data_IF_208673897708
#
_entry.id   IF_208673897708
#
_cell.length_a   1.000
_cell.length_b   1.000
_cell.length_c   1.000
_cell.angle_alpha   90.00
_cell.angle_beta   90.00
_cell.angle_gamma   90.00
#
_symmetry.space_group_name_H-M   'P 1'
#
loop_
_entity.id
_entity.type
_entity.pdbx_description
1 polymer ?
#
# COMPACT_ATOMS: atom_id res chain seq x y z
N UNK A 1 6.25 3.99 -18.73
CA UNK A 1 5.24 3.29 -18.41
C UNK A 1 4.30 3.16 -17.54
N UNK A 2 2.94 2.59 -17.42
CA UNK A 2 1.84 2.67 -16.51
C UNK A 2 2.65 1.08 -15.50
N UNK A 3 2.37 1.81 -14.60
CA UNK A 3 2.93 1.01 -13.39
C UNK A 3 1.76 0.18 -12.82
N UNK A 4 0.43 0.88 -12.55
CA UNK A 4 -0.71 0.59 -12.73
C UNK A 4 -2.14 1.31 -14.01
N UNK A 5 -3.24 0.33 -13.92
CA UNK A 5 -3.92 0.82 -14.58
C UNK A 5 -5.34 0.22 -14.41
N UNK A 6 -6.76 1.24 -13.97
CA UNK A 6 -7.83 0.59 -13.51
C UNK A 6 -8.36 1.00 -14.51
N UNK A 7 -9.36 0.68 -15.70
CA UNK A 7 -10.22 0.79 -16.27
C UNK A 7 -11.74 0.15 -16.15
N UNK A 8 -12.40 1.27 -15.85
CA UNK A 8 -14.12 1.23 -16.33
C UNK A 8 -14.62 0.26 -14.33
N UNK A 9 -13.83 0.88 -13.49
CA UNK A 9 -13.92 -0.04 -12.71
C UNK A 9 -15.49 0.03 -11.90
N UNK A 10 -16.17 -0.93 -11.80
CA UNK A 10 -17.36 -0.38 -10.46
C UNK A 10 -17.57 -1.80 -9.40
N UNK A 11 -17.67 -0.79 -8.33
CA UNK A 11 -18.43 -1.54 -6.97
C UNK A 11 -19.43 -1.27 -6.58
N UNK A 12 -20.60 -2.31 -6.08
CA UNK A 12 -21.56 -2.27 -5.28
C UNK A 12 -21.11 -2.92 -3.63
N UNK A 13 -22.25 -2.53 -2.75
CA UNK A 13 -22.37 -2.88 -2.01
C UNK A 13 -23.61 -3.56 -1.08
N UNK A 14 -24.59 -4.40 -1.34
CA UNK A 14 -26.17 -4.65 -1.80
C UNK A 14 -26.79 -3.17 -2.91
N UNK A 15 -27.66 -2.82 -2.57
CA UNK A 15 -27.82 -1.63 -3.62
C UNK A 15 -27.12 -0.66 -3.72
N UNK A 16 -26.24 -0.63 -2.86
CA UNK A 16 -25.28 0.84 -3.06
C UNK A 16 -23.98 0.90 -3.80
N UNK A 17 -24.15 1.23 -5.08
CA UNK A 17 -23.44 1.58 -5.84
C UNK A 17 -22.07 3.15 -5.61
N UNK A 18 -21.06 2.38 -4.98
CA UNK A 18 -19.90 2.72 -4.84
C UNK A 18 -18.97 3.83 -5.81
N UNK A 19 -18.35 2.46 -6.41
CA UNK A 19 -17.73 3.04 -7.65
C UNK A 19 -18.10 2.59 -8.76
N UNK A 20 -18.96 4.11 -9.29
CA UNK A 20 -19.93 3.49 -11.04
C UNK A 20 -19.06 2.79 -12.11
N UNK A 21 -17.63 4.05 -12.25
CA UNK A 21 -17.37 3.96 -13.79
C UNK A 21 -16.04 4.58 -13.62
N UNK A 22 -15.04 3.94 -12.62
CA UNK A 22 -13.60 4.76 -12.55
C UNK A 22 -12.64 4.23 -13.29
N UNK A 23 -12.06 5.32 -14.08
CA UNK A 23 -10.56 4.88 -14.73
C UNK A 23 -9.22 5.76 -14.06
N UNK A 24 -8.49 4.83 -13.76
CA UNK A 24 -7.15 5.91 -13.32
C UNK A 24 -5.78 4.97 -13.62
N UNK A 25 -4.89 5.71 -14.37
CA UNK A 25 -3.36 5.35 -14.49
C UNK A 25 -2.69 6.19 -13.53
N UNK A 26 -1.45 5.22 -13.42
CA UNK A 26 -0.14 5.31 -12.64
C UNK A 26 1.04 4.82 -12.99
N UNK A 27 1.91 6.06 -13.97
CA UNK A 27 2.81 6.11 -14.59
C UNK A 27 4.09 5.90 -13.64
N UNK A 28 5.01 5.74 -13.61
CA UNK A 28 6.72 5.55 -12.99
C UNK A 28 6.65 6.74 -12.75
N UNK A 29 7.09 6.99 -11.73
CA UNK A 29 7.53 8.61 -11.18
C UNK A 29 6.56 9.11 -10.66
N UNK A 30 5.07 8.89 -10.89
CA UNK A 30 4.00 9.74 -10.76
C UNK A 30 3.58 9.74 -9.40
N UNK A 31 2.56 10.75 -8.94
CA UNK A 31 2.32 10.32 -7.59
C UNK A 31 0.71 11.35 -8.19
N UNK A 32 -0.27 10.27 -7.87
CA UNK A 32 -1.78 10.61 -7.47
C UNK A 32 -2.16 10.55 -6.43
N UNK A 33 -3.05 11.71 -6.44
CA UNK A 33 -3.92 12.32 -5.34
C UNK A 33 -5.19 11.88 -5.07
N UNK A 34 -5.92 11.22 -4.58
CA UNK A 34 -7.58 11.11 -4.61
C UNK A 34 -8.00 11.62 -3.58
N UNK A 35 -8.83 13.18 -3.72
CA UNK A 35 -9.58 13.57 -2.98
C UNK A 35 -10.81 13.73 -3.43
N UNK A 36 -11.49 13.88 -2.11
CA UNK A 36 -12.94 13.85 -2.04
C UNK A 36 -13.60 13.47 -0.64
N UNK A 37 -15.02 13.65 0.05
CA UNK A 37 -15.66 13.59 0.92
C UNK A 37 -15.50 12.55 1.69
N UNK A 38 -15.96 12.25 2.72
CA UNK A 38 -15.91 10.94 3.55
C UNK A 38 -17.01 10.19 2.64
N UNK A 39 -16.94 8.91 2.55
CA UNK A 39 -18.05 8.12 1.97
C UNK A 39 -17.99 8.09 0.37
N UNK A 40 -17.15 8.78 -0.52
CA UNK A 40 -17.12 9.14 -1.95
C UNK A 40 -15.98 7.82 -2.43
N UNK A 41 -16.15 6.92 -1.47
CA UNK A 41 -15.65 5.27 -2.73
C UNK A 41 -14.20 5.74 -2.53
N UNK A 42 -12.76 5.94 -2.08
CA UNK A 42 -11.92 6.22 -2.15
C UNK A 42 -10.83 5.12 -1.42
N UNK A 43 -11.64 4.74 -0.45
CA UNK A 43 -11.08 3.47 0.06
C UNK A 43 -11.45 1.74 -0.68
N UNK A 44 -12.45 2.30 -1.18
CA UNK A 44 -12.96 1.03 -1.98
C UNK A 44 -12.21 0.97 -2.75
N UNK A 45 -12.04 2.12 -3.69
CA UNK A 45 -10.97 2.50 -4.86
C UNK A 45 -9.62 1.51 -4.57
N UNK A 46 -8.68 2.19 -3.86
CA UNK A 46 -7.53 1.29 -3.04
C UNK A 46 -7.47 -0.31 -2.48
N UNK A 47 -8.70 -0.61 -1.71
CA UNK A 47 -8.96 -1.91 -1.49
C UNK A 47 -9.07 -2.71 -3.54
N UNK A 48 -9.83 -2.45 -4.12
CA UNK A 48 -9.84 -2.74 -5.53
C UNK A 48 -8.46 -2.92 -6.06
N UNK A 49 -7.75 -1.97 -6.10
CA UNK A 49 -6.66 -1.84 -6.46
C UNK A 49 -5.37 -2.13 -6.19
N UNK A 50 -5.57 -2.79 -4.67
CA UNK A 50 -4.33 -3.83 -3.70
C UNK A 50 -5.16 -5.38 -3.43
N UNK A 51 -6.41 -5.83 -4.37
CA UNK A 51 -6.68 -6.76 -4.24
C UNK A 51 -7.20 -7.50 -2.97
N UNK A 52 -7.69 -6.57 -1.99
CA UNK A 52 -8.08 -6.59 -0.74
C UNK A 52 -9.94 -6.49 -0.87
N UNK A 53 -10.29 -6.42 -1.82
CA UNK A 53 -11.65 -5.92 -2.74
C UNK A 53 -11.76 -6.59 -3.88
N UNK A 54 -12.87 -7.41 -3.97
CA UNK A 54 -13.23 -7.94 -5.67
C UNK A 54 -13.93 -6.35 -7.02
N UNK A 55 -13.53 -6.06 -7.41
CA UNK A 55 -14.29 -5.35 -8.54
C UNK A 55 -15.69 -6.42 -8.67
N UNK A 56 -16.85 -5.48 -9.00
CA UNK A 56 -17.82 -6.20 -9.42
C UNK A 56 -17.63 -5.96 -11.00
N UNK A 57 -17.40 -4.98 -11.69
CA UNK A 57 -16.76 -5.00 -12.99
C UNK A 57 -16.10 -4.21 -13.59
N UNK A 58 -14.85 -4.18 -14.47
CA UNK A 58 -13.91 -3.54 -15.08
C UNK A 58 -12.56 -3.88 -15.22
N UNK A 59 -11.50 -3.80 -15.56
CA UNK A 59 -9.86 -4.33 -15.50
C UNK A 59 -9.08 -3.63 -14.66
N UNK A 60 -8.20 -4.55 -14.32
CA UNK A 60 -6.67 -3.92 -13.26
C UNK A 60 -5.39 -4.40 -13.61
N UNK A 61 -4.45 -3.91 -14.29
CA UNK A 61 -3.11 -4.17 -14.91
C UNK A 61 -2.39 -3.49 -13.70
N UNK A 62 -0.99 -4.37 -13.80
CA UNK A 62 -0.01 -4.09 -12.85
C UNK A 62 1.53 -4.70 -13.81
N UNK A 63 2.10 -3.21 -14.25
CA UNK A 63 3.29 -3.60 -14.56
C UNK A 63 2.88 -4.21 -16.48
N UNK A 64 1.92 -4.22 -17.25
CA UNK A 64 1.09 -4.96 -17.91
C UNK A 64 0.72 -6.24 -17.55
N UNK A 65 1.15 -6.80 -16.25
CA UNK A 65 0.54 -7.87 -16.11
C UNK A 65 -1.20 -7.92 -15.61
N UNK A 66 -2.16 -8.40 -15.98
CA UNK A 66 -3.27 -8.59 -16.00
C UNK A 66 -3.76 -9.68 -14.54
N UNK A 67 -3.98 -8.30 -13.70
CA UNK A 67 -4.65 -8.52 -12.40
C UNK A 67 -6.41 -9.51 -12.62
N UNK A 68 -6.89 -8.28 -13.01
CA UNK A 68 -8.57 -8.60 -13.77
C UNK A 68 -8.64 -7.98 -14.70
N UNK A 69 -10.01 -8.54 -15.75
CA UNK A 69 -10.36 -8.62 -16.28
C UNK A 69 -12.10 -8.58 -16.81
N UNK A 70 -12.24 -7.27 -17.31
CA UNK A 70 -13.86 -7.23 -17.63
C UNK A 70 -14.19 -8.33 -18.96
N UNK A 71 -15.18 -9.23 -18.58
CA UNK A 71 -15.71 -10.14 -19.41
C UNK A 71 -16.94 -10.46 -19.09
N UNK A 72 -17.81 -10.07 -20.66
CA UNK A 72 -19.42 -9.88 -20.29
C UNK A 72 -20.07 -8.70 -18.83
N UNK A 73 -19.56 -7.89 -18.64
CA UNK A 73 -19.81 -6.81 -17.62
C UNK A 73 -19.71 -7.34 -16.68
N UNK A 74 -18.70 -8.52 -16.27
CA UNK A 74 -17.97 -8.89 -14.49
C UNK A 74 -16.18 -8.91 -14.81
N UNK A 75 -16.15 -8.62 -13.97
CA UNK A 75 -14.96 -8.83 -13.40
C UNK A 75 -14.45 -10.35 -13.52
N UNK A 76 -13.44 -10.83 -14.14
CA UNK A 76 -12.37 -12.52 -13.96
C UNK A 76 -11.37 -11.85 -13.62
N UNK A 77 -10.66 -12.35 -12.44
CA UNK A 77 -9.54 -12.44 -11.75
C UNK A 77 -8.68 -13.92 -12.55
N UNK A 78 -7.15 -13.12 -12.64
CA UNK A 78 -6.29 -13.83 -12.44
C UNK A 78 -6.45 -15.09 -11.62
N UNK A 79 -5.92 -16.53 -12.27
CA UNK A 79 -5.09 -17.13 -11.45
C UNK A 79 -4.45 -16.91 -9.67
N UNK A 80 -5.28 -17.34 -8.66
CA UNK A 80 -4.32 -17.26 -7.46
C UNK A 80 -2.99 -17.28 -7.51
N UNK A 81 -1.90 -17.88 -8.36
CA UNK A 81 -0.56 -18.01 -8.57
C UNK A 81 0.02 -16.29 -8.72
N UNK A 82 -0.59 -16.20 -10.04
CA UNK A 82 -0.46 -14.78 -10.79
C UNK A 82 -1.07 -14.10 -10.03
N UNK A 83 -1.91 -13.45 -9.23
CA UNK A 83 -2.37 -12.61 -8.32
C UNK A 83 -1.30 -12.32 -6.59
N UNK A 84 -0.19 -13.82 -6.57
CA UNK A 84 0.29 -13.56 -5.48
C UNK A 84 1.77 -13.09 -6.52
N UNK A 85 1.82 -13.17 -7.85
CA UNK A 85 3.02 -12.23 -7.83
C UNK A 85 3.00 -11.00 -8.28
N UNK A 86 2.00 -10.81 -8.84
CA UNK A 86 1.46 -9.39 -8.98
C UNK A 86 1.10 -8.40 -7.64
N UNK A 87 1.03 -9.17 -6.69
CA UNK A 87 0.70 -8.39 -5.51
C UNK A 87 2.39 -8.37 -4.88
N UNK A 88 3.83 -8.49 -5.34
CA UNK A 88 4.55 -8.16 -4.67
C UNK A 88 5.28 -6.84 -5.92
N UNK A 89 4.56 -6.61 -6.60
CA UNK A 89 4.86 -4.80 -7.28
C UNK A 89 4.17 -3.70 -6.34
N UNK A 90 3.31 -3.80 -5.53
CA UNK A 90 3.04 -2.91 -4.40
C UNK A 90 3.00 -3.45 -3.02
N UNK A 91 2.69 -2.31 -2.47
CA UNK A 91 2.31 -2.21 -0.93
C UNK A 91 1.74 -1.06 -0.49
N UNK A 92 0.52 -1.04 0.47
CA UNK A 92 -0.37 -0.72 1.22
C UNK A 92 -0.28 0.00 2.32
N UNK A 93 0.07 0.94 2.76
CA UNK A 93 -0.20 1.94 4.05
C UNK A 93 -1.51 2.36 4.40
N UNK A 94 -1.80 1.67 5.51
CA UNK A 94 -3.60 1.76 6.24
C UNK A 94 -3.07 3.49 6.70
N UNK A 95 -4.26 3.94 6.62
CA UNK A 95 -4.17 5.09 7.79
C UNK A 95 -4.01 5.02 9.16
N UNK A 96 -4.06 3.85 10.02
CA UNK A 96 -3.69 3.70 11.37
C UNK A 96 -2.38 3.13 11.47
N UNK A 97 -1.80 2.59 10.22
CA UNK A 97 -0.60 2.45 10.01
C UNK A 97 -0.59 0.95 10.43
N UNK A 98 -1.01 0.43 11.08
CA UNK A 98 -1.09 -0.57 10.72
C UNK A 98 0.18 -1.38 11.81
N UNK A 99 0.29 -0.91 12.72
CA UNK A 99 2.23 -1.51 13.37
C UNK A 99 1.37 -2.29 14.47
N UNK A 100 1.87 -3.35 14.72
CA UNK A 100 2.29 -4.20 15.83
C UNK A 100 2.56 -4.06 17.02
N UNK A 101 1.66 -3.57 17.69
CA UNK A 101 1.82 -2.55 19.40
C UNK A 101 2.63 -3.36 20.12
N UNK A 102 2.77 -4.72 20.11
CA UNK A 102 4.09 -5.00 20.74
C UNK A 102 5.25 -5.84 20.56
N UNK A 103 5.54 -5.06 19.02
CA UNK A 103 6.51 -5.33 18.43
C UNK A 103 7.79 -4.15 18.47
N UNK A 104 9.03 -3.89 18.54
CA UNK A 104 9.91 -3.41 18.22
C UNK A 104 10.19 -2.61 16.86
N UNK A 105 10.34 -0.86 16.93
CA UNK A 105 10.51 -0.21 15.82
C UNK A 105 10.69 -1.22 14.76
N UNK A 106 12.11 -1.71 14.95
CA UNK A 106 13.20 -2.60 14.24
C UNK A 106 12.37 -4.42 13.32
N UNK A 107 11.42 -4.79 14.62
CA UNK A 107 10.56 -5.52 14.24
C UNK A 107 9.43 -5.25 13.06
N UNK A 108 8.85 -4.52 13.34
CA UNK A 108 7.81 -3.92 12.48
C UNK A 108 8.49 -3.56 10.95
N UNK A 109 9.60 -3.45 11.11
CA UNK A 109 10.06 -3.04 9.56
C UNK A 109 10.83 -4.44 8.87
N UNK A 110 11.19 -5.25 9.78
CA UNK A 110 11.79 -6.52 9.39
C UNK A 110 11.08 -7.90 9.12
N UNK A 111 10.15 -7.76 9.67
CA UNK A 111 8.88 -8.90 9.84
C UNK A 111 7.99 -9.56 8.79
N UNK A 112 7.72 -8.50 7.83
CA UNK A 112 7.68 -8.82 6.12
C UNK A 112 8.21 -9.16 5.45
N UNK A 113 9.23 -8.48 5.41
CA UNK A 113 10.74 -8.80 4.39
C UNK A 113 11.10 -10.29 4.74
N UNK A 114 11.38 -10.47 6.06
CA UNK A 114 11.75 -11.86 6.20
C UNK A 114 10.96 -13.07 6.33
N UNK A 115 9.40 -12.96 6.76
CA UNK A 115 8.43 -13.33 6.82
C UNK A 115 7.95 -14.28 5.91
N UNK A 116 7.58 -13.20 5.04
CA UNK A 116 6.89 -12.93 4.06
C UNK A 116 7.48 -13.21 2.27
N UNK A 117 8.68 -12.36 2.07
CA UNK A 117 8.93 -12.37 0.98
C UNK A 117 10.66 -13.43 1.35
N UNK A 118 10.47 -14.05 2.23
CA UNK A 118 11.74 -15.07 2.34
C UNK A 118 12.73 -14.73 2.55
N UNK A 119 13.53 -13.03 2.59
CA UNK A 119 14.64 -12.24 2.58
C UNK A 119 15.79 -13.01 3.78
N UNK A 120 17.26 -12.95 3.19
CA UNK A 120 17.64 -13.62 4.36
C UNK A 120 17.91 -11.63 5.62
N UNK A 121 17.70 -12.22 7.19
CA UNK A 121 17.29 -11.80 8.17
C UNK A 121 18.31 -10.37 8.31
N UNK A 122 19.47 -11.06 8.13
CA UNK A 122 20.58 -9.92 8.25
C UNK A 122 20.98 -8.70 7.09
N UNK A 123 20.72 -8.89 6.11
CA UNK A 123 20.34 -8.44 4.86
C UNK A 123 19.49 -7.13 5.42
N UNK A 124 18.10 -7.91 5.67
CA UNK A 124 16.88 -7.14 5.71
C UNK A 124 17.29 -6.00 7.32
N UNK A 125 18.02 -6.63 7.89
CA UNK A 125 18.49 -5.91 8.99
C UNK A 125 19.06 -4.74 8.50
N UNK A 126 20.02 -4.81 7.97
CA UNK A 126 21.23 -3.93 7.85
C UNK A 126 20.39 -2.23 6.80
N UNK A 127 19.47 -3.34 5.83
CA UNK A 127 18.88 -2.11 5.35
C UNK A 127 18.14 -0.99 6.39
N UNK A 128 17.35 -1.79 7.42
CA UNK A 128 16.44 -1.52 8.30
C UNK A 128 16.86 -0.23 9.18
N UNK A 129 18.37 -0.48 9.14
CA UNK A 129 18.71 0.36 10.25
C UNK A 129 19.49 1.62 9.40
N UNK A 130 19.53 1.37 7.99
CA UNK A 130 19.81 2.34 7.29
C UNK A 130 18.83 3.80 6.87
N UNK A 131 17.49 2.86 6.54
CA UNK A 131 16.28 3.53 6.63
C UNK A 131 16.19 4.26 8.12
N UNK A 132 16.35 3.44 9.04
CA UNK A 132 16.02 4.07 10.68
C UNK A 132 16.97 5.46 10.75
N UNK A 133 18.41 5.43 10.39
CA UNK A 133 19.28 6.60 10.28
C UNK A 133 18.49 7.91 9.28
N UNK A 134 18.62 7.09 8.06
CA UNK A 134 17.57 8.66 7.19
C UNK A 134 16.56 9.43 7.47
N UNK A 135 15.52 8.97 8.53
CA UNK A 135 14.77 9.24 9.42
C UNK A 135 14.89 9.93 10.83
N UNK A 136 16.03 9.68 11.07
CA UNK A 136 16.77 10.65 12.60
C UNK A 136 16.39 9.51 13.41
N UNK A 137 16.04 7.96 13.04
CA UNK A 137 15.70 7.26 14.48
C UNK A 137 16.10 6.11 14.71
N UNK A 138 18.11 6.81 14.64
CA UNK A 138 18.72 5.60 15.37
C UNK A 138 18.98 5.61 17.10
N UNK A 139 19.37 4.34 17.40
CA UNK A 139 19.21 4.44 18.44
C UNK A 139 17.48 3.82 18.87
N UNK A 140 16.56 3.63 18.36
CA UNK A 140 15.07 3.49 18.81
C UNK A 140 14.63 2.12 17.68
N UNK A 141 15.85 1.16 17.35
CA UNK A 141 15.42 -0.10 17.03
C UNK A 141 14.64 -0.90 17.85
N UNK A 142 14.84 -0.85 19.17
CA UNK A 142 14.17 -1.45 20.29
C UNK A 142 12.95 -1.01 21.21
N UNK A 143 12.93 0.23 20.37
CA UNK A 143 11.67 0.99 21.11
C UNK A 143 10.37 0.32 20.71
N UNK A 144 9.45 -0.17 22.06
CA UNK A 144 7.97 -0.60 21.80
C UNK A 144 6.89 1.24 21.40
N UNK A 145 6.02 0.74 20.13
CA UNK A 145 5.12 2.01 20.24
C UNK A 145 4.51 2.56 21.13
N UNK A 146 4.08 1.39 21.81
CA UNK A 146 3.36 1.83 23.30
C UNK A 146 4.38 2.81 24.25
N UNK A 147 5.09 2.62 23.96
CA UNK A 147 6.59 3.84 24.48
C UNK A 147 6.67 4.86 24.44
N UNK A 148 5.92 5.44 23.28
CA UNK A 148 6.17 6.51 23.08
C UNK A 148 5.41 7.61 23.42
N UNK A 149 5.56 8.47 24.02
CA UNK A 149 4.78 9.27 25.29
C UNK A 149 3.53 10.01 24.15
N UNK A 150 2.04 10.07 24.17
CA UNK A 150 1.47 11.29 22.96
C UNK A 150 1.92 12.43 23.37
N UNK A 151 2.60 12.85 23.98
CA UNK A 151 2.51 14.18 24.29
C UNK A 151 3.92 14.68 24.66
N UNK A 152 4.85 14.85 23.48
CA UNK A 152 5.64 15.24 23.01
C UNK A 152 5.78 16.21 22.04
N UNK A 153 5.57 17.52 22.51
CA UNK A 153 5.00 18.70 21.55
C UNK A 153 6.30 19.17 20.70
N UNK A 154 7.50 17.94 20.60
CA UNK A 154 8.24 17.94 19.73
C UNK A 154 8.04 16.75 18.82
N UNK A 155 7.24 17.26 17.69
CA UNK A 155 6.63 16.41 16.54
C UNK A 155 7.79 15.51 15.84
N UNK A 156 8.16 13.92 16.51
CA UNK A 156 8.69 12.90 15.36
C UNK A 156 7.79 12.96 14.35
N UNK A 157 8.98 12.70 13.04
CA UNK A 157 8.68 12.62 11.90
C UNK A 157 7.29 11.38 11.42
N UNK A 158 7.43 10.71 12.16
CA UNK A 158 6.21 9.50 12.08
C UNK A 158 4.46 10.10 11.91
N UNK A 159 4.48 11.27 12.99
CA UNK A 159 3.37 12.09 12.71
C UNK A 159 3.93 13.47 12.02
N UNK A 160 3.51 12.54 10.79
CA UNK A 160 3.51 13.97 9.57
C UNK A 160 2.27 14.69 9.96
N UNK A 161 2.43 16.09 10.37
CA UNK A 161 1.51 17.25 10.36
C UNK A 161 0.87 17.16 9.18
N UNK A 162 0.00 15.63 9.02
CA UNK A 162 -1.21 16.47 8.16
C UNK A 162 -1.97 17.01 8.59
N UNK A 163 -2.47 18.56 8.32
CA UNK A 163 -3.64 18.97 8.81
C UNK A 163 -4.99 18.50 8.74
N UNK A 164 -5.38 18.43 10.07
CA UNK A 164 -7.09 18.53 10.11
C UNK A 164 -7.55 17.32 9.12
N UNK A 165 -8.59 15.97 9.37
CA UNK A 165 -9.51 15.58 8.90
C UNK A 165 -9.27 14.76 7.25
N UNK A 166 -8.15 14.71 6.64
CA UNK A 166 -8.03 14.35 5.43
C UNK A 166 -7.38 12.57 5.49
N UNK A 167 -8.30 11.72 5.39
CA UNK A 167 -7.85 10.26 4.97
C UNK A 167 -7.01 10.30 4.25
N UNK A 168 -5.66 10.19 3.79
CA UNK A 168 -4.41 9.65 2.97
C UNK A 168 -4.81 8.16 2.99
N UNK A 169 -4.51 7.59 1.62
CA UNK A 169 -4.58 6.29 1.37
C UNK A 169 -3.11 6.57 0.47
N UNK A 170 -1.89 5.52 0.79
CA UNK A 170 -0.45 6.02 0.03
C UNK A 170 -0.74 4.10 -0.43
N UNK A 171 -0.48 3.90 -1.53
CA UNK A 171 -0.04 2.80 -2.24
C UNK A 171 1.55 3.43 -3.01
N UNK A 172 2.03 3.11 -2.16
CA UNK A 172 3.72 2.63 -2.57
C UNK A 172 4.00 1.58 -3.54
N UNK A 173 4.52 1.66 -4.29
CA UNK A 173 5.26 0.68 -5.30
C UNK A 173 6.82 0.41 -5.11
N UNK A 174 7.03 -0.55 -5.21
CA UNK A 174 8.36 -1.18 -4.81
C UNK A 174 8.89 -0.93 -6.27
N UNK A 175 9.61 -0.21 -6.54
CA UNK A 175 10.63 -0.52 -7.76
C UNK A 175 11.75 -1.75 -7.83
N UNK A 176 11.08 -2.75 -8.97
CA UNK A 176 12.11 -4.03 -8.65
C UNK A 176 13.88 -3.40 -8.28
N UNK A 177 14.62 -4.03 -7.82
CA UNK A 177 15.89 -3.32 -7.95
C UNK A 177 16.46 -3.60 -8.77
N UNK A 178 17.19 -2.48 -9.41
CA UNK A 178 17.89 -2.65 -10.79
C UNK A 178 19.01 -3.63 -10.38
N UNK A 179 19.61 -4.72 -10.91
CA UNK A 179 20.57 -5.59 -11.36
C UNK A 179 21.62 -4.68 -11.79
N UNK A 180 22.61 -4.08 -11.21
CA UNK A 180 23.35 -3.50 -11.08
C UNK A 180 24.96 -4.34 -12.03
N UNK A 181 24.73 -5.17 -12.87
CA UNK A 181 26.39 -5.82 -13.43
C UNK A 181 27.27 -4.83 -12.56
#
# INVERSE_FOLDING_TARGET
MNLLEMQHVKKGFGENEVLKDISLSVAEGEVVSIIGPSGSGKSTLLRCATLLEQMDDGSLTYMGEKAAESINGKTVYAKPADLKKIQRHFGLVFQNFNLFPHYSVLKNIIDAPVSVQKRKKEEVVAEAKVLLEKMGLSGREDAIHVSFPADSSRGYPLRGHLPCGRKYYSLMNRLPRSTRN
#
